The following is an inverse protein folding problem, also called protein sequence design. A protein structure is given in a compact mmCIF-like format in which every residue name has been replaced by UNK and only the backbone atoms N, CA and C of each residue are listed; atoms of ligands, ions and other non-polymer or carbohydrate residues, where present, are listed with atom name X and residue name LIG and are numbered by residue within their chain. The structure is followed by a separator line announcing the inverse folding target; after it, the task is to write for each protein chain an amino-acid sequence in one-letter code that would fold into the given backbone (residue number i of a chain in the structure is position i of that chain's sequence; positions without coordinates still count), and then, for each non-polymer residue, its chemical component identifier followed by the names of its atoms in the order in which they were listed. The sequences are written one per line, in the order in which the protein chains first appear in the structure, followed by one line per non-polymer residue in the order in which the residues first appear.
data_IF_532431233144
#
_entry.id   IF_532431233144
#
_cell.length_a   1.000
_cell.length_b   1.000
_cell.length_c   1.000
_cell.angle_alpha   90.00
_cell.angle_beta   90.00
_cell.angle_gamma   90.00
#
_symmetry.space_group_name_H-M   'P 1'
#
loop_
_entity.id
_entity.type
_entity.pdbx_description
1 polymer ?
#
# COMPACT_ATOMS: atom_id res chain seq x y z
N UNK A 1 -3.65 -2.55 23.55
CA UNK A 1 -4.25 -1.08 23.30
C UNK A 1 -4.71 -0.28 24.07
N UNK A 2 -5.28 -0.68 24.68
CA UNK A 2 -6.32 -0.13 26.03
C UNK A 2 -5.88 -0.12 26.89
N UNK A 3 -5.24 -0.85 27.54
CA UNK A 3 -4.29 -0.78 28.98
C UNK A 3 -2.97 0.97 28.77
N UNK A 4 -2.40 0.39 27.14
CA UNK A 4 -1.34 1.99 27.50
C UNK A 4 -1.75 2.67 27.60
N UNK A 5 -3.05 3.57 27.47
CA UNK A 5 -3.09 5.06 27.68
C UNK A 5 -3.29 5.58 29.37
N UNK A 6 -3.32 4.08 29.73
CA UNK A 6 -3.13 4.27 31.25
C UNK A 6 -1.27 4.98 32.04
N UNK A 7 -0.67 3.81 31.24
CA UNK A 7 1.27 4.77 30.96
C UNK A 7 1.12 6.17 30.69
N UNK A 8 0.44 6.48 30.16
CA UNK A 8 0.54 7.99 29.38
C UNK A 8 0.54 9.02 30.38
N UNK A 9 1.15 10.38 29.70
CA UNK A 9 0.97 11.78 30.79
C UNK A 9 -0.29 12.35 30.42
N UNK A 10 -1.16 11.61 30.62
CA UNK A 10 -2.56 12.56 30.31
C UNK A 10 -3.08 12.75 31.73
N UNK A 11 -3.74 14.26 31.06
CA UNK A 11 -4.64 14.31 32.53
C UNK A 11 -5.96 13.41 33.47
N UNK A 12 -6.02 13.25 34.15
CA UNK A 12 -7.16 11.65 34.43
C UNK A 12 -8.28 12.46 33.98
N UNK A 13 -8.99 13.65 33.54
CA UNK A 13 -10.25 13.99 33.11
C UNK A 13 -9.99 13.73 31.77
N UNK A 14 -8.80 13.93 31.00
CA UNK A 14 -8.82 13.65 29.67
C UNK A 14 -8.30 12.00 29.47
N UNK A 15 -7.81 10.92 30.07
CA UNK A 15 -7.81 10.07 30.61
C UNK A 15 -9.12 9.25 30.02
N UNK A 16 -10.13 9.91 30.95
CA UNK A 16 -11.40 9.47 31.10
C UNK A 16 -12.19 9.30 29.81
N UNK A 17 -12.10 10.18 28.96
CA UNK A 17 -12.87 10.71 28.02
C UNK A 17 -12.38 9.79 26.47
N UNK A 18 -10.74 9.94 26.65
CA UNK A 18 -9.81 9.24 25.88
C UNK A 18 -9.68 7.29 25.65
N UNK A 19 -10.38 7.41 26.75
CA UNK A 19 -10.84 5.70 26.63
C UNK A 19 -11.91 5.27 26.38
N UNK A 20 -13.07 6.32 26.36
CA UNK A 20 -14.43 5.80 26.09
C UNK A 20 -14.59 6.26 24.56
N UNK A 21 -13.54 6.93 24.33
CA UNK A 21 -13.32 7.55 22.62
C UNK A 21 -12.87 6.19 21.70
N UNK A 22 -11.75 5.56 22.32
CA UNK A 22 -11.03 4.46 21.88
C UNK A 22 -11.75 3.37 21.69
N UNK A 23 -12.31 2.70 23.02
CA UNK A 23 -13.35 1.73 22.60
C UNK A 23 -14.66 1.90 22.35
N UNK A 24 -14.81 2.92 21.71
CA UNK A 24 -16.27 4.02 20.90
C UNK A 24 -15.99 3.45 19.18
N UNK A 25 -14.94 3.93 19.06
CA UNK A 25 -14.01 3.67 17.90
C UNK A 25 -13.00 2.86 17.17
N UNK A 26 -12.81 1.97 18.68
CA UNK A 26 -12.01 0.79 18.26
C UNK A 26 -11.98 -0.24 19.40
N UNK A 27 -13.53 -1.09 19.23
CA UNK A 27 -13.96 -1.77 20.21
C UNK A 27 -13.09 -2.84 20.34
N UNK A 28 -12.41 -3.64 19.34
CA UNK A 28 -11.54 -4.75 19.42
C UNK A 28 -9.95 -4.04 18.87
N UNK A 29 -9.55 -2.81 19.07
CA UNK A 29 -8.50 -2.37 19.11
C UNK A 29 -8.26 -2.42 17.68
N UNK A 30 -6.71 -1.67 17.61
CA UNK A 30 -6.30 -1.58 16.07
C UNK A 30 -5.53 -2.37 15.50
N UNK A 31 -6.05 -3.17 14.53
CA UNK A 31 -5.04 -4.38 13.99
C UNK A 31 -3.79 -3.89 13.59
N UNK A 32 -2.75 -4.77 13.69
CA UNK A 32 -1.29 -4.86 12.61
C UNK A 32 -0.93 -4.49 11.41
N UNK A 33 -0.95 -3.47 10.95
CA UNK A 33 -1.27 -3.42 9.50
C UNK A 33 -0.15 -3.50 9.00
N UNK A 34 1.13 -3.31 9.24
CA UNK A 34 2.42 -3.06 8.51
C UNK A 34 2.20 -1.80 8.30
N UNK A 35 4.18 -1.33 8.09
CA UNK A 35 4.64 0.14 7.81
C UNK A 35 4.06 0.14 6.43
N UNK A 36 4.22 -0.99 5.43
CA UNK A 36 4.03 -0.43 4.12
C UNK A 36 2.47 -0.19 3.49
N UNK A 37 1.81 -0.85 4.42
CA UNK A 37 0.00 -0.66 4.24
C UNK A 37 -0.35 0.94 4.80
N UNK A 38 0.62 1.45 5.86
CA UNK A 38 0.15 2.32 6.72
C UNK A 38 0.91 3.83 5.35
N UNK A 39 2.54 3.37 5.03
CA UNK A 39 2.67 4.45 4.00
C UNK A 39 1.60 4.28 2.66
N UNK A 40 0.95 3.31 1.98
CA UNK A 40 0.46 3.20 1.17
C UNK A 40 -0.78 4.20 1.06
N UNK A 41 -1.19 3.92 2.33
CA UNK A 41 -2.82 4.40 3.03
C UNK A 41 -2.26 6.33 2.79
N UNK A 42 -1.14 6.74 3.56
CA UNK A 42 -0.87 8.08 3.98
C UNK A 42 -0.75 9.05 2.52
N UNK A 43 0.11 8.13 1.87
CA UNK A 43 0.34 8.46 0.12
C UNK A 43 -1.08 8.86 -0.27
N UNK A 44 -1.70 7.97 -0.42
CA UNK A 44 -3.29 7.86 -0.57
C UNK A 44 -4.63 9.19 -0.39
N UNK A 45 -3.81 9.89 0.81
CA UNK A 45 -4.18 10.92 1.32
C UNK A 45 -3.86 12.10 0.74
N UNK A 46 -2.74 12.74 -0.03
CA UNK A 46 -1.58 13.47 -0.15
C UNK A 46 -3.12 14.60 -0.62
N UNK A 47 -3.98 14.43 -1.57
CA UNK A 47 -4.54 15.67 -1.95
C UNK A 47 -5.48 16.09 -1.25
N UNK A 48 -6.03 15.31 0.09
CA UNK A 48 -6.83 16.16 0.96
C UNK A 48 -5.72 17.20 2.29
N UNK A 49 -6.12 18.31 1.51
CA UNK A 49 -5.78 19.77 2.13
C UNK A 49 -4.73 18.81 4.08
N UNK A 50 -4.28 19.53 4.61
CA UNK A 50 -3.74 19.99 6.35
C UNK A 50 -3.53 18.56 6.96
N UNK A 51 -5.36 18.38 6.67
CA UNK A 51 -6.05 17.48 8.20
C UNK A 51 -6.23 16.23 7.01
N UNK A 52 -5.43 15.03 8.13
CA UNK A 52 -5.53 13.58 7.29
C UNK A 52 -6.31 12.97 8.29
N UNK A 53 -7.75 12.76 7.82
CA UNK A 53 -8.60 11.78 8.52
C UNK A 53 -8.43 10.31 8.59
N UNK A 54 -7.48 9.37 9.50
CA UNK A 54 -6.43 8.43 8.83
C UNK A 54 -8.01 7.10 9.14
N UNK A 55 -8.40 6.62 8.50
CA UNK A 55 -9.06 5.35 8.03
C UNK A 55 -8.73 4.21 8.39
N UNK A 56 -8.43 3.34 9.39
CA UNK A 56 -7.86 2.34 9.66
C UNK A 56 -8.18 1.49 8.70
N UNK A 57 -9.28 1.15 8.19
CA UNK A 57 -9.86 0.27 7.18
C UNK A 57 -9.66 0.51 5.88
N UNK A 58 -9.33 2.19 5.52
CA UNK A 58 -8.14 1.94 4.21
C UNK A 58 -6.83 1.16 4.37
N UNK A 59 -6.14 1.23 5.74
CA UNK A 59 -4.96 0.96 6.10
C UNK A 59 -5.16 -0.53 6.02
N UNK A 60 -6.14 -1.02 6.11
CA UNK A 60 -6.08 -2.64 5.96
C UNK A 60 -6.75 -3.02 4.83
N UNK A 61 -7.04 -2.05 3.55
CA UNK A 61 -7.18 -2.90 2.26
C UNK A 61 -5.78 -2.70 2.00
N UNK A 62 -4.97 -1.72 1.79
CA UNK A 62 -3.12 -1.82 1.68
C UNK A 62 -2.89 -2.72 2.23
N UNK A 63 -2.74 -2.97 3.42
CA UNK A 63 -2.08 -4.28 3.90
C UNK A 63 -2.54 -6.26 2.99
N UNK A 64 -4.16 -5.97 2.10
CA UNK A 64 -4.36 -6.95 2.02
C UNK A 64 -3.71 -7.17 0.33
N UNK A 65 -3.47 -5.57 0.04
CA UNK A 65 -2.72 -5.88 -1.27
C UNK A 65 -1.72 -5.71 -1.66
N UNK A 66 -0.87 -5.41 -0.61
CA UNK A 66 0.59 -5.54 -0.13
C UNK A 66 0.96 -7.52 -0.20
N UNK A 67 -0.28 -7.84 0.79
CA UNK A 67 -0.34 -9.65 0.70
C UNK A 67 -0.31 -10.31 -0.60
N UNK A 68 -1.11 -9.49 -1.54
CA UNK A 68 -1.30 -9.68 -2.81
C UNK A 68 -0.33 -9.68 -3.58
N UNK A 69 0.06 -8.64 -3.47
CA UNK A 69 1.86 -8.43 -4.48
C UNK A 69 2.74 -9.54 -3.68
N UNK A 70 2.67 -10.14 -2.51
CA UNK A 70 4.00 -10.72 -1.62
C UNK A 70 3.34 -12.28 -2.01
N UNK A 71 2.29 -12.42 -2.57
CA UNK A 71 1.53 -13.93 -3.28
C UNK A 71 1.94 -14.05 -4.64
N UNK A 72 1.88 -12.82 -5.23
CA UNK A 72 2.27 -12.92 -7.32
C UNK A 72 3.79 -13.33 -6.93
N UNK A 73 4.58 -12.29 -6.57
CA UNK A 73 5.96 -12.76 -6.23
C UNK A 73 6.24 -13.89 -6.02
N UNK A 74 5.87 -14.62 -4.76
CA UNK A 74 6.04 -15.89 -4.14
C UNK A 74 5.71 -17.10 -5.28
N UNK A 75 4.57 -16.63 -6.07
CA UNK A 75 3.83 -17.80 -6.89
C UNK A 75 5.13 -17.75 -8.51
N UNK A 76 5.47 -16.58 -9.16
CA UNK A 76 6.01 -16.38 -9.77
C UNK A 76 7.62 -17.07 -9.52
N UNK A 77 8.15 -16.45 -8.78
CA UNK A 77 9.74 -17.23 -8.08
C UNK A 77 9.25 -18.41 -8.58
N UNK A 78 8.49 -19.42 -7.77
CA UNK A 78 8.26 -20.66 -7.59
C UNK A 78 8.26 -21.00 -8.91
N UNK A 79 7.84 -20.38 -9.94
CA UNK A 79 7.22 -21.13 -11.21
C UNK A 79 8.60 -20.88 -12.39
N UNK A 80 9.37 -20.23 -11.73
CA UNK A 80 10.82 -19.59 -12.69
C UNK A 80 11.57 -20.42 -12.33
N UNK A 81 11.87 -20.96 -10.75
CA UNK A 81 12.86 -21.61 -9.98
C UNK A 81 14.21 -20.77 -9.60
N UNK A 82 14.81 -21.51 -8.91
CA UNK A 82 16.13 -20.75 -8.31
C UNK A 82 17.11 -20.01 -9.36
N UNK A 83 17.71 -21.40 -10.25
CA UNK A 83 18.42 -21.05 -11.06
C UNK A 83 17.96 -20.17 -12.22
N UNK A 84 16.77 -19.55 -12.24
CA UNK A 84 16.65 -18.92 -13.26
C UNK A 84 17.12 -17.53 -13.87
N UNK A 85 17.66 -17.19 -14.95
CA UNK A 85 18.68 -16.08 -15.38
C UNK A 85 17.42 -15.52 -16.93
N UNK A 86 17.36 -14.34 -16.18
CA UNK A 86 16.11 -13.77 -17.58
C UNK A 86 17.14 -13.64 -19.08
N UNK A 87 16.50 -13.86 -19.72
CA UNK A 87 17.36 -13.00 -21.08
C UNK A 87 17.99 -11.80 -20.92
N UNK A 88 19.09 -11.64 -21.51
CA UNK A 88 19.65 -10.12 -22.11
C UNK A 88 18.94 -9.71 -23.10
N UNK A 89 18.30 -9.87 -23.89
CA UNK A 89 17.91 -9.32 -25.29
C UNK A 89 16.64 -9.89 -25.22
N UNK A 90 15.39 -9.52 -25.00
CA UNK A 90 14.22 -9.56 -25.66
C UNK A 90 13.35 -8.98 -26.04
N UNK A 91 13.12 -9.25 -27.66
CA UNK A 91 12.16 -8.97 -28.85
C UNK A 91 11.28 -8.83 -28.69
N UNK A 92 9.89 -7.66 -28.49
CA UNK A 92 8.96 -7.93 -28.03
C UNK A 92 7.73 -8.81 -29.15
N UNK A 93 8.23 -8.31 -29.92
CA UNK A 93 7.64 -8.94 -31.22
C UNK A 93 7.24 -10.36 -31.05
N UNK A 94 8.83 -10.90 -31.10
CA UNK A 94 8.83 -13.03 -30.42
C UNK A 94 7.55 -13.32 -29.61
N UNK A 95 7.01 -12.47 -29.06
CA UNK A 95 6.68 -12.64 -27.43
C UNK A 95 5.29 -13.26 -28.42
N UNK A 96 4.46 -14.27 -27.31
CA UNK A 96 2.67 -14.16 -27.66
C UNK A 96 1.79 -12.84 -27.50
N UNK A 97 0.71 -12.55 -27.96
CA UNK A 97 0.28 -11.46 -28.16
C UNK A 97 -0.05 -11.26 -26.44
N UNK A 98 -0.40 -12.00 -25.60
CA UNK A 98 -0.83 -11.96 -24.70
C UNK A 98 0.39 -10.89 -23.82
N UNK A 99 1.44 -11.75 -23.55
CA UNK A 99 2.97 -10.95 -23.43
C UNK A 99 2.78 -9.68 -23.33
N UNK A 100 2.84 -9.02 -25.16
CA UNK A 100 3.06 -8.19 -25.51
C UNK A 100 2.14 -7.18 -25.01
N UNK A 101 0.71 -7.57 -24.65
CA UNK A 101 -0.35 -6.58 -24.10
C UNK A 101 0.11 -6.35 -22.65
N UNK A 102 0.79 -7.47 -21.69
CA UNK A 102 1.20 -6.97 -20.52
C UNK A 102 2.54 -6.31 -20.30
N UNK A 103 3.37 -6.29 -21.37
CA UNK A 103 4.57 -5.22 -21.76
C UNK A 103 4.07 -3.91 -21.92
N UNK A 104 2.96 -4.09 -22.60
CA UNK A 104 2.67 -2.55 -23.13
C UNK A 104 2.05 -1.93 -22.09
N UNK A 105 1.18 -2.53 -21.15
CA UNK A 105 0.45 -1.77 -20.09
C UNK A 105 1.17 -1.65 -19.01
N UNK A 106 2.64 -2.81 -18.52
CA UNK A 106 3.43 -2.03 -18.12
C UNK A 106 4.08 -1.04 -18.23
N UNK A 107 4.38 -0.71 -19.38
CA UNK A 107 5.45 0.15 -19.90
C UNK A 107 4.86 1.64 -19.76
N UNK A 108 3.34 1.72 -20.20
CA UNK A 108 2.28 2.34 -19.76
C UNK A 108 2.22 2.85 -18.41
N UNK A 109 2.12 2.34 -17.33
CA UNK A 109 2.14 2.28 -15.90
C UNK A 109 3.50 2.93 -15.39
N UNK A 110 4.16 2.19 -15.84
CA UNK A 110 6.28 3.15 -15.52
C UNK A 110 6.08 4.71 -15.76
N UNK A 111 5.70 4.73 -17.10
CA UNK A 111 5.95 6.06 -18.07
C UNK A 111 4.98 7.24 -16.87
N UNK A 112 3.61 6.67 -16.57
CA UNK A 112 3.05 7.47 -15.99
C UNK A 112 3.31 7.66 -14.24
N UNK A 113 3.99 6.31 -14.01
CA UNK A 113 4.25 6.56 -12.19
C UNK A 113 5.70 7.59 -12.23
N UNK A 114 6.32 7.51 -13.31
CA UNK A 114 7.96 8.05 -13.26
C UNK A 114 7.28 9.63 -13.51
N UNK A 115 6.12 10.28 -14.66
CA UNK A 115 5.48 11.80 -14.71
C UNK A 115 4.98 11.86 -13.32
N UNK A 116 4.40 11.23 -12.75
CA UNK A 116 3.49 11.44 -11.19
C UNK A 116 4.59 12.21 -10.03
N UNK A 117 5.45 11.08 -10.27
CA UNK A 117 6.58 10.65 -9.19
C UNK A 117 7.68 12.39 -9.56
N UNK A 118 8.07 13.14 -10.99
CA UNK A 118 8.43 13.90 -10.66
C UNK A 118 8.00 15.13 -10.37
N UNK A 119 6.23 15.09 -10.44
CA UNK A 119 5.41 16.16 -10.32
C UNK A 119 5.29 16.27 -9.40
N UNK A 120 5.94 15.38 -8.37
CA UNK A 120 5.56 15.35 -6.89
C UNK A 120 4.05 14.81 -5.98
N UNK A 121 3.07 14.31 -7.49
CA UNK A 121 1.55 13.95 -7.30
C UNK A 121 1.79 12.58 -6.68
N UNK A 122 1.97 12.27 -5.21
CA UNK A 122 2.56 11.03 -4.96
C UNK A 122 0.77 9.99 -4.92
N UNK A 123 0.15 10.64 -4.44
CA UNK A 123 -1.55 9.86 -4.86
C UNK A 123 -1.47 9.33 -6.12
N UNK A 124 -1.44 10.31 -7.36
CA UNK A 124 -1.52 9.59 -8.73
C UNK A 124 -0.77 8.50 -8.86
N UNK A 125 0.92 8.64 -8.39
CA UNK A 125 1.72 7.35 -8.87
C UNK A 125 0.98 6.20 -7.87
N UNK A 126 0.93 6.44 -6.44
CA UNK A 126 0.19 5.22 -5.79
C UNK A 126 -0.66 4.92 -6.45
N UNK A 127 -1.77 5.46 -7.06
CA UNK A 127 -3.21 5.28 -7.48
C UNK A 127 -3.02 4.51 -8.78
N UNK A 128 -1.71 4.60 -9.65
CA UNK A 128 -1.62 4.49 -10.93
C UNK A 128 -0.57 2.98 -10.89
N UNK A 129 0.02 2.76 -9.91
CA UNK A 129 1.13 1.30 -9.18
C UNK A 129 -0.61 0.51 -8.56
N UNK A 130 -1.33 0.67 -7.79
CA UNK A 130 -2.22 0.01 -7.25
C UNK A 130 -3.20 -0.45 -8.80
N UNK A 131 -3.39 0.15 -9.44
CA UNK A 131 -4.08 -0.12 -10.42
C UNK A 131 -3.82 -1.11 -11.74
N UNK A 132 -2.24 -1.50 -11.67
CA UNK A 132 -1.78 -2.14 -12.43
C UNK A 132 -1.65 -3.48 -11.97
#
# INVERSE_FOLDING_TARGET
LHKRIEEGNLDPKELTVAKEGQVKDFPNGIPECGADALCFALISYTTQSDKINLDIQRVMVYRQWCNKLWNVIQFSMSKLGADYVPPTNVNPNDLPFSCQLILLVLNRAIFKTIATLESYKFLDAASTVYSW
#
